data_IF_169304276733
#
_entry.id   IF_169304276733
#
_cell.length_a   1.000
_cell.length_b   1.000
_cell.length_c   1.000
_cell.angle_alpha   90.00
_cell.angle_beta   90.00
_cell.angle_gamma   90.00
#
_symmetry.space_group_name_H-M   'P 1'
#
loop_
_entity.id
_entity.type
_entity.pdbx_description
1 polymer ?
#
# COMPACT_ATOMS: atom_id res chain seq x y z
N UNK A 1 55.67 20.39 2.10
CA UNK A 1 54.78 19.44 2.34
C UNK A 1 53.13 20.27 1.41
N UNK A 2 53.27 20.66 0.79
CA UNK A 2 51.56 21.51 -0.14
C UNK A 2 50.63 20.71 0.81
N UNK A 3 49.86 20.67 1.16
CA UNK A 3 48.40 19.88 1.70
C UNK A 3 47.88 20.01 -0.07
N UNK A 4 47.80 19.15 -0.45
CA UNK A 4 46.96 19.33 -1.79
C UNK A 4 45.36 19.75 -1.13
N UNK A 5 44.92 20.79 -1.46
CA UNK A 5 43.53 21.18 -1.19
C UNK A 5 42.26 20.27 -2.05
N UNK A 6 42.33 18.83 -1.33
CA UNK A 6 41.20 17.88 -1.36
C UNK A 6 40.03 19.02 -1.94
N UNK A 7 39.64 19.07 -3.13
CA UNK A 7 38.19 19.19 -3.81
C UNK A 7 37.09 18.73 -3.20
N UNK A 8 36.44 19.33 -2.26
CA UNK A 8 35.28 19.16 -1.46
C UNK A 8 34.20 19.17 -1.93
N UNK A 9 33.79 18.06 -2.87
CA UNK A 9 32.41 18.10 -3.92
C UNK A 9 30.88 18.61 -2.73
N UNK A 10 30.00 20.03 -3.40
CA UNK A 10 28.98 20.09 -2.75
C UNK A 10 27.96 19.47 -3.65
N UNK A 11 27.53 19.24 -2.14
CA UNK A 11 25.61 18.36 -2.77
C UNK A 11 24.90 19.19 -2.88
N UNK A 12 24.22 18.79 -4.34
CA UNK A 12 23.04 19.64 -4.70
C UNK A 12 21.52 19.38 -3.83
N UNK A 13 21.24 20.24 -4.13
CA UNK A 13 19.58 21.02 -3.19
C UNK A 13 18.90 21.27 -3.96
N UNK A 14 17.41 20.56 -3.50
CA UNK A 14 16.38 20.54 -3.86
C UNK A 14 14.81 21.05 -3.63
N UNK A 15 13.92 21.34 -3.63
CA UNK A 15 12.86 22.66 -3.04
C UNK A 15 12.53 21.33 -2.71
N UNK A 16 11.98 20.86 -1.88
CA UNK A 16 11.03 19.85 -1.11
C UNK A 16 9.49 20.53 -0.20
N UNK A 17 8.37 19.89 -0.22
CA UNK A 17 7.25 20.49 -0.01
C UNK A 17 6.72 19.24 0.38
N UNK A 18 6.14 19.06 1.70
CA UNK A 18 5.29 17.62 1.83
C UNK A 18 3.40 18.05 1.32
N UNK A 19 3.31 17.21 0.86
CA UNK A 19 1.60 17.07 0.66
C UNK A 19 1.31 15.97 1.14
N UNK A 20 1.02 15.77 2.47
CA UNK A 20 0.54 14.44 2.74
C UNK A 20 -0.39 14.65 4.18
N UNK A 21 -0.87 15.95 4.03
CA UNK A 21 -2.39 16.18 4.89
C UNK A 21 -3.52 15.59 4.88
N UNK A 22 -3.39 14.64 3.60
CA UNK A 22 -4.62 13.87 3.76
C UNK A 22 -4.61 12.84 4.14
N UNK A 23 -3.45 12.36 4.45
CA UNK A 23 -3.12 11.07 5.44
C UNK A 23 -2.86 11.84 7.02
N UNK A 24 -3.11 12.79 7.49
CA UNK A 24 -2.80 12.87 8.74
C UNK A 24 -4.10 13.22 9.56
N UNK A 25 -4.64 12.08 10.52
CA UNK A 25 -5.74 11.87 11.28
C UNK A 25 -5.64 13.13 12.42
N UNK A 26 -6.10 14.36 12.09
CA UNK A 26 -6.48 14.94 13.35
C UNK A 26 -7.14 14.83 14.49
N UNK A 27 -8.54 13.70 14.37
CA UNK A 27 -9.04 13.10 15.73
C UNK A 27 -9.91 11.93 15.41
N UNK A 28 -9.25 10.98 15.93
CA UNK A 28 -9.33 9.77 16.50
C UNK A 28 -11.10 9.84 16.91
N UNK A 29 -11.82 9.06 15.90
CA UNK A 29 -13.24 8.74 16.62
C UNK A 29 -13.87 7.70 15.63
N UNK A 30 -13.66 6.88 17.09
CA UNK A 30 -13.60 4.85 16.87
C UNK A 30 -15.59 4.56 16.86
N UNK A 31 -16.04 5.63 18.00
CA UNK A 31 -17.43 5.23 18.53
C UNK A 31 -18.73 5.61 17.34
N UNK A 32 -19.25 4.21 17.23
CA UNK A 32 -20.33 4.90 16.40
C UNK A 32 -19.99 4.61 15.11
N UNK A 33 -18.72 4.24 14.74
CA UNK A 33 -18.68 4.08 13.15
C UNK A 33 -18.47 3.00 12.51
N UNK A 34 -18.93 2.87 11.24
CA UNK A 34 -19.13 1.22 10.65
C UNK A 34 -18.26 1.40 9.34
N UNK A 35 -17.96 0.55 8.95
CA UNK A 35 -17.03 0.27 7.70
C UNK A 35 -17.90 0.63 6.36
N UNK A 36 -19.45 0.54 6.47
CA UNK A 36 -20.16 0.76 5.50
C UNK A 36 -20.22 2.10 4.74
N UNK A 37 -20.33 2.81 5.38
CA UNK A 37 -19.64 4.28 5.27
C UNK A 37 -18.13 4.83 4.27
N UNK A 38 -17.41 3.85 4.33
CA UNK A 38 -16.31 4.30 3.36
C UNK A 38 -16.41 3.24 1.89
N UNK A 39 -17.58 2.41 1.69
CA UNK A 39 -18.10 1.46 0.89
C UNK A 39 -18.58 2.56 0.09
N UNK A 40 -19.86 3.28 1.08
CA UNK A 40 -20.88 4.13 0.12
C UNK A 40 -20.12 4.96 -0.42
N UNK A 41 -19.12 5.70 0.48
CA UNK A 41 -18.23 6.97 -0.10
C UNK A 41 -17.53 6.59 -1.64
N UNK A 42 -16.79 5.24 -1.68
CA UNK A 42 -16.15 4.59 -2.28
C UNK A 42 -16.84 4.81 -4.04
N UNK A 43 -18.07 3.59 -3.57
CA UNK A 43 -18.86 3.63 -4.53
C UNK A 43 -19.56 5.22 -5.70
N UNK A 44 -20.24 5.58 -4.42
CA UNK A 44 -20.72 6.91 -5.53
C UNK A 44 -19.94 8.37 -5.71
N UNK A 45 -18.25 8.13 -5.05
CA UNK A 45 -16.81 9.22 -6.04
C UNK A 45 -16.78 8.27 -7.31
N UNK A 46 -16.64 6.58 -7.47
CA UNK A 46 -16.36 6.28 -8.54
C UNK A 46 -17.07 5.50 -9.37
N UNK A 47 -18.35 5.94 -8.98
CA UNK A 47 -19.94 5.71 -9.92
C UNK A 47 -19.82 6.97 -10.85
N UNK A 48 -19.48 7.88 -10.01
CA UNK A 48 -19.72 9.53 -10.82
C UNK A 48 -18.37 9.55 -11.48
N UNK A 49 -17.48 9.48 -11.48
CA UNK A 49 -16.31 9.27 -12.38
C UNK A 49 -16.61 8.20 -13.90
N UNK A 50 -16.78 6.69 -13.40
CA UNK A 50 -16.96 5.75 -14.15
C UNK A 50 -18.25 6.26 -15.07
N UNK A 51 -19.36 7.03 -14.53
CA UNK A 51 -20.57 6.97 -15.12
C UNK A 51 -20.38 8.49 -16.70
N UNK A 52 -19.28 9.01 -16.27
CA UNK A 52 -18.20 9.84 -17.09
C UNK A 52 -17.95 9.41 -18.47
N UNK A 53 -17.36 8.29 -18.14
CA UNK A 53 -16.44 7.73 -19.29
C UNK A 53 -17.48 6.80 -20.61
N UNK A 54 -18.85 6.36 -19.63
CA UNK A 54 -19.99 5.89 -20.33
C UNK A 54 -20.02 6.08 -21.91
N UNK A 55 -20.35 7.22 -21.97
CA UNK A 55 -20.31 8.27 -23.31
C UNK A 55 -19.31 7.44 -24.52
N UNK A 56 -18.14 7.62 -24.00
CA UNK A 56 -17.21 6.90 -24.96
C UNK A 56 -16.51 5.24 -24.86
N UNK A 57 -17.57 4.79 -24.51
CA UNK A 57 -17.33 3.43 -24.08
C UNK A 57 -18.96 2.67 -24.95
N UNK A 58 -19.52 2.66 -24.25
CA UNK A 58 -21.18 2.16 -24.72
C UNK A 58 -22.52 3.03 -24.77
N UNK A 59 -22.13 4.16 -25.32
CA UNK A 59 -23.58 5.26 -24.70
C UNK A 59 -24.76 4.69 -25.29
N UNK A 60 -25.09 3.69 -26.03
CA UNK A 60 -26.22 3.02 -26.62
C UNK A 60 -27.32 1.97 -25.50
N UNK A 61 -26.40 1.70 -24.50
CA UNK A 61 -27.12 0.83 -23.53
C UNK A 61 -27.51 1.77 -22.36
N UNK A 62 -28.84 1.23 -21.44
CA UNK A 62 -29.32 1.89 -20.48
C UNK A 62 -28.27 1.44 -19.38
N UNK A 63 -28.14 2.42 -18.12
CA UNK A 63 -27.86 1.82 -17.25
C UNK A 63 -29.12 1.69 -16.21
N UNK A 64 -28.24 0.41 -15.21
CA UNK A 64 -29.44 -0.16 -14.47
C UNK A 64 -29.03 -0.28 -12.91
N UNK A 65 -29.66 -0.13 -11.96
CA UNK A 65 -29.19 -1.00 -10.74
C UNK A 65 -29.13 -2.38 -11.12
N UNK A 66 -28.67 -3.03 -10.24
CA UNK A 66 -28.64 -4.77 -10.16
C UNK A 66 -30.28 -4.89 -9.41
N UNK A 67 -31.30 -4.13 -9.09
CA UNK A 67 -32.74 -4.97 -8.86
C UNK A 67 -33.34 -4.64 -10.22
N UNK A 68 -32.86 -3.87 -11.43
CA UNK A 68 -34.23 -3.17 -12.22
C UNK A 68 -32.95 -4.27 -13.27
N UNK A 69 -32.11 -5.37 -13.38
CA UNK A 69 -32.35 -6.20 -13.82
C UNK A 69 -33.06 -7.41 -14.78
N UNK A 70 -33.49 -7.42 -15.67
CA UNK A 70 -33.95 -8.00 -16.39
C UNK A 70 -33.58 -8.92 -17.20
N UNK A 71 -34.14 -10.07 -17.40
CA UNK A 71 -33.67 -11.69 -18.28
C UNK A 71 -33.01 -11.32 -19.90
N UNK A 72 -32.00 -11.43 -19.83
CA UNK A 72 -31.79 -11.11 -21.55
C UNK A 72 -31.67 -9.51 -22.25
N UNK A 73 -31.97 -8.89 -21.13
CA UNK A 73 -31.46 -7.40 -21.25
C UNK A 73 -29.81 -7.13 -21.27
N UNK A 74 -29.28 -6.09 -22.71
CA UNK A 74 -28.26 -6.10 -22.13
C UNK A 74 -28.11 -4.43 -21.84
N UNK A 75 -27.40 -4.38 -20.73
CA UNK A 75 -27.34 -2.98 -19.80
C UNK A 75 -26.17 -2.49 -19.15
N UNK A 76 -25.73 -1.71 -18.43
CA UNK A 76 -24.36 -1.57 -17.88
C UNK A 76 -24.72 -1.07 -16.19
N UNK A 77 -23.91 -2.06 -15.39
CA UNK A 77 -24.45 -1.88 -14.14
C UNK A 77 -22.86 -1.45 -13.29
N UNK A 78 -23.18 -0.27 -12.30
CA UNK A 78 -21.86 0.06 -11.66
C UNK A 78 -22.32 -0.41 -10.05
N UNK A 79 -21.21 -1.31 -9.64
CA UNK A 79 -20.65 -1.79 -8.35
C UNK A 79 -19.44 -1.76 -7.71
N UNK A 80 -19.41 -2.18 -6.74
CA UNK A 80 -18.17 -2.57 -5.80
C UNK A 80 -18.24 -4.26 -5.90
N UNK A 81 -17.06 -4.81 -6.29
CA UNK A 81 -16.85 -6.26 -6.52
C UNK A 81 -16.53 -6.42 -5.42
N UNK A 82 -17.37 -7.83 -4.61
CA UNK A 82 -16.95 -8.66 -3.78
C UNK A 82 -16.36 -10.13 -4.26
N UNK A 83 -15.22 -10.26 -4.23
CA UNK A 83 -14.64 -11.48 -4.34
C UNK A 83 -14.88 -12.96 -2.56
N UNK A 84 -15.72 -13.38 -3.27
CA UNK A 84 -16.34 -14.79 -2.36
C UNK A 84 -14.88 -15.66 -2.23
N UNK A 85 -14.20 -16.18 -1.10
CA UNK A 85 -12.79 -17.21 -1.40
C UNK A 85 -13.23 -17.91 -0.74
N UNK A 86 -12.93 -19.08 -1.13
CA UNK A 86 -13.28 -20.13 -0.10
C UNK A 86 -12.17 -20.62 1.08
N UNK A 87 -11.21 -19.89 1.15
CA UNK A 87 -9.77 -20.18 1.70
C UNK A 87 -10.00 -18.69 3.05
N UNK A 88 -10.67 -18.07 2.84
CA UNK A 88 -10.29 -16.52 3.47
C UNK A 88 -11.31 -17.00 4.92
N UNK A 89 -10.23 -17.13 6.26
CA UNK A 89 -10.60 -17.03 7.05
C UNK A 89 -11.61 -16.45 7.89
N UNK A 90 -12.88 -17.28 8.79
CA UNK A 90 -13.73 -16.32 9.16
C UNK A 90 -13.57 -16.34 10.93
N UNK A 91 -13.67 -15.26 11.18
CA UNK A 91 -13.14 -14.93 12.85
C UNK A 91 -14.16 -15.63 13.72
N UNK A 92 -15.51 -15.93 13.25
CA UNK A 92 -16.69 -16.60 13.88
C UNK A 92 -16.60 -18.32 13.70
N UNK A 93 -15.82 -18.77 12.84
CA UNK A 93 -14.89 -20.27 12.88
C UNK A 93 -14.10 -20.49 14.08
N UNK A 94 -13.49 -19.12 14.50
CA UNK A 94 -12.49 -19.48 15.66
C UNK A 94 -13.12 -19.42 16.83
N UNK A 95 -14.30 -18.59 16.94
CA UNK A 95 -14.98 -18.54 17.72
C UNK A 95 -16.06 -20.00 18.41
N UNK A 96 -16.16 -20.32 17.65
CA UNK A 96 -17.17 -21.92 17.54
C UNK A 96 -16.60 -23.44 17.56
N UNK A 97 -15.37 -23.30 17.39
CA UNK A 97 -14.49 -24.66 17.62
C UNK A 97 -13.97 -24.55 18.79
N UNK A 98 -14.05 -25.10 19.75
CA UNK A 98 -13.20 -25.65 21.28
C UNK A 98 -11.42 -25.40 20.53
N UNK A 99 -11.33 -24.22 21.47
CA UNK A 99 -9.59 -23.47 21.23
C UNK A 99 -8.94 -24.45 20.55
N UNK A 100 -8.69 -24.92 19.69
CA UNK A 100 -7.20 -25.82 19.18
C UNK A 100 -5.85 -24.99 19.06
N UNK A 101 -5.56 -25.09 20.19
CA UNK A 101 -4.03 -24.50 20.34
C UNK A 101 -3.36 -24.42 18.97
N UNK A 102 -3.37 -25.55 17.96
CA UNK A 102 -2.76 -25.60 17.09
C UNK A 102 -2.36 -23.73 15.84
N UNK A 103 -1.28 -23.19 16.41
CA UNK A 103 -1.17 -21.94 15.56
C UNK A 103 -1.86 -22.26 13.73
N UNK A 104 -3.18 -21.13 13.46
CA UNK A 104 -3.74 -21.58 12.22
C UNK A 104 -2.64 -21.21 11.42
N UNK A 105 -2.09 -22.27 10.82
CA UNK A 105 -1.24 -21.87 9.53
C UNK A 105 -1.58 -20.87 8.74
N UNK A 106 -1.35 -19.52 8.36
CA UNK A 106 -2.03 -18.53 7.99
C UNK A 106 -1.29 -18.87 6.53
N UNK A 107 -1.94 -19.01 5.67
CA UNK A 107 -1.62 -19.67 4.38
C UNK A 107 -1.28 -18.40 3.25
N UNK A 108 -0.25 -18.07 3.17
CA UNK A 108 0.45 -17.00 2.26
C UNK A 108 -0.35 -16.51 1.19
N UNK A 109 -1.51 -17.19 0.82
CA UNK A 109 -2.03 -16.66 -0.29
C UNK A 109 -3.83 -17.68 0.12
N UNK A 110 -5.01 -16.95 -0.13
CA UNK A 110 -5.97 -17.28 0.21
C UNK A 110 -6.92 -17.78 -1.12
N UNK A 111 -6.15 -17.78 -2.30
CA UNK A 111 -7.07 -17.85 -3.17
C UNK A 111 -7.15 -18.82 -3.77
N UNK A 112 -8.37 -19.51 -3.94
CA UNK A 112 -8.97 -21.25 -5.03
C UNK A 112 -9.45 -21.16 -5.84
N UNK A 113 -9.97 -22.36 -6.48
CA UNK A 113 -10.19 -22.51 -7.75
C UNK A 113 -11.98 -22.30 -7.47
N UNK A 114 -12.38 -22.20 -6.34
CA UNK A 114 -14.05 -22.38 -6.08
C UNK A 114 -14.29 -20.58 -6.00
N UNK A 115 -13.24 -20.09 -5.98
CA UNK A 115 -13.38 -18.30 -5.89
C UNK A 115 -14.42 -17.98 -7.34
N UNK A 116 -15.35 -16.76 -6.35
CA UNK A 116 -16.36 -16.58 -7.42
C UNK A 116 -16.55 -14.83 -7.12
N UNK A 117 -16.80 -14.10 -8.01
CA UNK A 117 -17.28 -12.38 -8.00
C UNK A 117 -18.29 -12.50 -7.96
N UNK A 118 -18.85 -11.27 -7.26
CA UNK A 118 -20.57 -10.96 -6.81
C UNK A 118 -20.27 -9.21 -6.99
N UNK A 119 -20.79 -9.04 -7.60
CA UNK A 119 -20.86 -7.25 -7.94
C UNK A 119 -21.95 -6.57 -7.06
N UNK A 120 -21.93 -5.76 -6.29
CA UNK A 120 -22.95 -5.46 -5.06
C UNK A 120 -23.00 -3.46 -5.46
N UNK A 121 -24.51 -3.04 -5.47
CA UNK A 121 -24.50 -1.85 -5.74
C UNK A 121 -25.79 -1.35 -4.12
N UNK A 122 -26.13 -0.41 -4.56
CA UNK A 122 -26.75 0.26 -3.28
C UNK A 122 -28.25 -0.64 -3.08
N UNK A 123 -28.77 -1.54 -4.40
CA UNK A 123 -29.53 -1.79 -4.35
C UNK A 123 -29.65 -3.67 -3.84
N UNK A 124 -28.79 -3.93 -4.25
CA UNK A 124 -28.22 -5.50 -4.02
C UNK A 124 -27.28 -5.97 -4.51
N UNK A 125 -27.35 -7.32 -4.95
CA UNK A 125 -26.18 -8.12 -5.54
C UNK A 125 -26.39 -9.08 -6.47
N UNK A 126 -25.40 -9.30 -7.06
CA UNK A 126 -25.67 -10.39 -8.16
C UNK A 126 -24.50 -11.31 -8.48
N UNK A 127 -24.57 -12.20 -8.92
CA UNK A 127 -23.42 -13.30 -8.75
C UNK A 127 -22.62 -12.76 -10.09
N UNK A 128 -21.39 -12.57 -10.71
CA UNK A 128 -20.33 -12.36 -11.93
C UNK A 128 -20.40 -14.31 -12.29
N UNK A 129 -21.02 -14.15 -14.14
CA UNK A 129 -20.33 -14.92 -14.67
C UNK A 129 -19.50 -14.47 -16.21
N UNK A 130 -19.45 -15.56 -16.95
CA UNK A 130 -18.55 -15.52 -17.87
C UNK A 130 -17.07 -15.68 -17.64
N UNK A 131 -16.16 -14.73 -18.78
CA UNK A 131 -14.63 -14.99 -18.78
C UNK A 131 -14.05 -13.59 -18.80
N UNK A 132 -14.88 -12.63 -18.62
CA UNK A 132 -14.16 -11.42 -18.86
C UNK A 132 -13.55 -10.79 -17.63
N UNK A 133 -13.56 -10.93 -16.27
CA UNK A 133 -13.85 -10.84 -14.91
C UNK A 133 -13.27 -12.36 -13.90
N UNK A 134 -11.97 -12.04 -14.52
CA UNK A 134 -11.23 -13.85 -13.78
C UNK A 134 -11.07 -13.68 -11.84
N UNK A 135 -11.52 -14.30 -11.22
CA UNK A 135 -11.27 -14.31 -9.90
C UNK A 135 -10.38 -14.19 -9.23
N UNK A 136 -8.94 -14.70 -10.03
CA UNK A 136 -7.42 -14.72 -10.08
C UNK A 136 -6.91 -13.12 -9.79
N UNK A 137 -7.49 -12.46 -11.02
CA UNK A 137 -6.67 -10.98 -10.91
C UNK A 137 -7.37 -10.04 -10.55
N UNK A 138 -9.24 -10.08 -10.04
CA UNK A 138 -9.80 -9.56 -9.29
C UNK A 138 -9.89 -9.43 -7.67
N UNK A 139 -9.85 -8.34 -7.08
CA UNK A 139 -9.84 -8.24 -5.36
C UNK A 139 -10.88 -7.73 -4.92
N UNK A 140 -11.64 -7.72 -3.80
CA UNK A 140 -12.65 -7.07 -2.84
C UNK A 140 -12.59 -5.66 -2.90
N UNK A 141 -13.71 -4.84 -2.87
CA UNK A 141 -13.54 -3.43 -2.78
C UNK A 141 -13.35 -2.62 -3.94
N UNK A 142 -12.94 -2.74 -5.27
CA UNK A 142 -12.88 -2.55 -6.67
C UNK A 142 -14.47 -1.83 -7.03
N UNK A 143 -13.93 -0.79 -7.70
CA UNK A 143 -15.94 -0.51 -8.32
C UNK A 143 -15.52 -0.25 -9.71
N UNK A 144 -15.98 -1.15 -10.72
CA UNK A 144 -15.98 -1.19 -12.04
C UNK A 144 -17.89 -0.82 -12.47
N UNK A 145 -17.20 -0.60 -13.74
CA UNK A 145 -18.62 -0.87 -14.65
C UNK A 145 -18.71 -1.83 -15.66
N UNK A 146 -20.11 -2.98 -15.56
CA UNK A 146 -20.12 -3.56 -16.73
C UNK A 146 -20.87 -3.67 -18.00
N UNK A 147 -20.87 -4.27 -18.69
CA UNK A 147 -21.38 -4.41 -19.66
C UNK A 147 -22.01 -5.82 -19.81
N UNK A 148 -22.78 -6.52 -19.96
CA UNK A 148 -23.58 -7.34 -19.97
C UNK A 148 -25.45 -7.66 -19.76
N UNK A 149 -25.66 -8.95 -20.05
CA UNK A 149 -26.98 -9.08 -19.61
C UNK A 149 -27.38 -10.50 -18.02
N UNK A 150 -27.93 -10.39 -17.65
CA UNK A 150 -28.90 -11.58 -16.54
C UNK A 150 -29.21 -12.60 -17.78
N UNK A 151 -28.52 -13.76 -17.02
CA UNK A 151 -29.00 -14.87 -17.73
C UNK A 151 -30.27 -15.47 -16.90
N UNK A 152 -31.01 -16.74 -17.23
CA UNK A 152 -31.87 -17.31 -16.62
C UNK A 152 -31.63 -17.97 -15.66
N UNK A 153 -30.18 -18.31 -15.10
CA UNK A 153 -29.77 -18.52 -14.01
C UNK A 153 -29.77 -17.14 -12.46
N UNK A 154 -30.05 -16.62 -12.81
CA UNK A 154 -29.97 -15.16 -11.81
C UNK A 154 -28.32 -14.45 -11.72
N UNK A 155 -27.69 -14.72 -12.40
CA UNK A 155 -26.07 -14.25 -12.64
C UNK A 155 -26.41 -13.63 -14.00
N UNK A 156 -24.92 -12.45 -13.81
CA UNK A 156 -24.85 -11.24 -14.55
C UNK A 156 -23.70 -11.94 -15.56
N UNK A 157 -23.72 -12.08 -16.70
CA UNK A 157 -22.74 -12.83 -17.63
C UNK A 157 -22.82 -11.39 -18.50
N UNK A 158 -21.05 -10.92 -18.17
CA UNK A 158 -19.99 -10.08 -18.24
C UNK A 158 -19.31 -10.33 -19.58
N UNK A 159 -19.59 -9.08 -20.44
CA UNK A 159 -19.29 -9.32 -22.20
C UNK A 159 -17.80 -8.10 -21.82
N UNK A 160 -17.94 -6.98 -21.04
CA UNK A 160 -17.33 -6.28 -21.13
C UNK A 160 -16.71 -5.38 -20.07
N UNK A 161 -15.93 -4.96 -19.39
CA UNK A 161 -15.64 -3.86 -17.90
C UNK A 161 -15.36 -2.65 -18.37
N UNK A 162 -15.56 -1.56 -17.84
CA UNK A 162 -14.94 -0.57 -17.77
C UNK A 162 -14.44 0.10 -16.15
N UNK A 163 -13.26 0.27 -16.00
CA UNK A 163 -12.24 0.64 -15.21
C UNK A 163 -12.29 2.11 -14.95
N UNK A 164 -11.51 2.44 -13.76
CA UNK A 164 -11.31 4.11 -14.15
C UNK A 164 -10.41 4.90 -14.56
N UNK A 165 -9.27 3.69 -15.06
CA UNK A 165 -8.13 4.51 -15.26
C UNK A 165 -7.37 5.06 -14.67
N UNK A 166 -6.15 6.01 -15.42
CA UNK A 166 -5.58 6.48 -14.11
C UNK A 166 -6.52 7.81 -14.47
N UNK A 167 -6.12 8.63 -13.27
CA UNK A 167 -6.29 10.44 -12.66
C UNK A 167 -5.55 10.96 -14.17
N UNK A 168 -5.83 12.17 -14.15
CA UNK A 168 -4.90 13.12 -15.09
C UNK A 168 -3.92 13.20 -14.23
N UNK A 169 -2.58 13.20 -14.67
CA UNK A 169 -1.39 13.29 -14.89
C UNK A 169 -0.84 14.92 -15.18
N UNK A 170 -0.16 15.30 -14.08
CA UNK A 170 0.12 17.11 -14.10
C UNK A 170 1.34 16.75 -14.81
N UNK A 171 1.47 17.78 -16.00
CA UNK A 171 2.52 18.00 -16.69
C UNK A 171 4.02 18.23 -16.04
N UNK A 172 5.12 17.27 -15.82
CA UNK A 172 6.83 17.71 -15.20
C UNK A 172 6.83 18.64 -16.14
N UNK A 173 7.64 20.19 -15.08
CA UNK A 173 8.00 21.32 -16.42
C UNK A 173 10.05 20.16 -16.41
N UNK A 174 9.77 20.05 -17.86
CA UNK A 174 10.73 18.92 -18.84
C UNK A 174 12.24 19.83 -18.88
N UNK A 175 12.02 21.40 -17.73
CA UNK A 175 13.37 22.50 -17.95
C UNK A 175 14.35 21.25 -17.42
N UNK A 176 16.07 21.65 -18.71
CA UNK A 176 17.16 20.75 -18.44
C UNK A 176 17.82 21.77 -17.41
N UNK A 177 17.50 20.92 -15.82
CA UNK A 177 18.49 21.50 -14.65
C UNK A 177 18.99 19.82 -14.60
N UNK A 178 20.08 19.75 -13.90
CA UNK A 178 21.21 19.25 -13.76
C UNK A 178 20.47 17.70 -12.90
N UNK A 179 21.00 17.10 -13.23
CA UNK A 179 20.36 15.48 -12.68
C UNK A 179 20.30 15.64 -11.13
N UNK A 180 19.66 15.20 -10.72
CA UNK A 180 19.21 15.08 -8.71
C UNK A 180 18.66 13.31 -9.22
N UNK A 181 19.08 12.68 -7.34
CA UNK A 181 18.80 11.30 -7.27
C UNK A 181 17.67 11.88 -6.19
N UNK A 182 17.27 10.64 -5.77
CA UNK A 182 16.78 10.41 -4.73
C UNK A 182 16.54 9.06 -4.57
N UNK A 183 17.02 8.65 -3.37
CA UNK A 183 17.35 6.70 -2.78
C UNK A 183 15.86 6.65 -2.12
N UNK A 184 15.83 4.99 -2.26
CA UNK A 184 14.88 4.38 -1.58
C UNK A 184 15.06 3.61 -1.11
N UNK A 185 14.83 3.07 0.08
CA UNK A 185 15.48 1.88 0.95
C UNK A 185 14.11 1.53 1.33
N UNK A 186 14.21 0.13 1.94
CA UNK A 186 13.05 -0.29 2.57
C UNK A 186 13.18 -1.84 3.51
N UNK A 187 12.57 -1.51 4.20
CA UNK A 187 13.00 -3.36 4.65
C UNK A 187 14.38 -3.14 5.85
N UNK A 188 14.58 -2.15 6.60
CA UNK A 188 15.75 -2.47 6.87
C UNK A 188 16.08 -3.58 8.05
N UNK A 189 14.83 -3.53 8.87
CA UNK A 189 14.70 -4.78 9.55
C UNK A 189 15.58 -4.64 10.64
N UNK A 190 16.15 -3.57 11.49
CA UNK A 190 17.19 -3.55 12.14
C UNK A 190 16.54 -4.70 13.52
N UNK A 191 17.40 -5.31 14.35
CA UNK A 191 17.23 -5.96 15.33
C UNK A 191 17.04 -7.25 14.67
N UNK A 192 16.69 -7.63 13.26
CA UNK A 192 16.41 -9.14 12.87
C UNK A 192 17.66 -9.40 12.91
N UNK A 193 17.80 -11.23 13.73
CA UNK A 193 18.54 -12.20 13.66
C UNK A 193 19.57 -12.30 12.27
N UNK A 194 18.89 -12.06 11.37
CA UNK A 194 19.94 -12.18 10.19
C UNK A 194 20.32 -11.12 9.22
N UNK A 195 19.99 -9.61 10.21
CA UNK A 195 20.85 -8.03 9.86
C UNK A 195 21.89 -8.15 9.39
N UNK A 196 22.64 -7.47 8.83
CA UNK A 196 23.86 -8.08 8.46
C UNK A 196 24.40 -5.93 8.66
N UNK A 197 25.05 -5.58 9.88
CA UNK A 197 25.18 -3.95 10.06
C UNK A 197 26.23 -3.66 9.07
N UNK A 198 27.22 -4.44 8.40
CA UNK A 198 28.05 -3.90 7.44
C UNK A 198 27.45 -3.80 5.74
N UNK A 199 26.58 -4.32 5.73
CA UNK A 199 25.33 -4.13 4.59
C UNK A 199 24.86 -1.97 5.09
N UNK A 200 24.58 -1.87 5.80
CA UNK A 200 24.09 -0.80 6.13
C UNK A 200 25.25 0.66 6.35
N UNK A 201 26.52 -0.19 7.03
CA UNK A 201 27.44 0.95 7.31
C UNK A 201 27.81 1.43 5.59
N UNK A 202 28.03 0.12 4.91
CA UNK A 202 28.06 0.64 3.35
C UNK A 202 27.61 1.31 2.44
N UNK A 203 26.32 1.10 2.61
CA UNK A 203 25.07 2.35 2.39
C UNK A 203 25.51 3.61 3.02
N UNK A 204 25.90 4.10 4.27
CA UNK A 204 25.81 4.96 4.89
C UNK A 204 26.57 5.97 4.59
N UNK A 205 27.70 4.80 3.91
CA UNK A 205 29.35 5.73 4.07
C UNK A 205 28.62 5.84 2.27
N UNK A 206 28.12 5.31 1.06
CA UNK A 206 27.85 5.05 0.13
C UNK A 206 27.44 6.93 -0.09
N UNK A 207 26.01 6.75 0.64
CA UNK A 207 25.28 7.47 0.44
C UNK A 207 25.95 9.06 0.92
N UNK A 208 26.78 9.09 1.90
CA UNK A 208 27.28 10.22 2.35
C UNK A 208 28.63 10.13 1.53
N UNK A 209 29.15 9.89 0.85
CA UNK A 209 30.46 9.75 0.09
C UNK A 209 31.89 9.75 0.62
N UNK A 210 31.70 9.12 1.38
CA UNK A 210 33.07 8.31 2.22
C UNK A 210 33.52 7.26 1.69
N UNK A 211 32.47 6.53 0.88
CA UNK A 211 33.28 5.03 0.41
C UNK A 211 33.25 5.95 -1.53
N UNK A 212 34.35 5.51 -2.42
CA UNK A 212 34.82 5.64 -3.99
C UNK A 212 35.53 6.28 -4.04
N UNK A 213 35.41 6.33 -5.55
CA UNK A 213 36.60 7.25 -6.21
C UNK A 213 35.74 8.23 -6.54
N UNK A 214 36.48 9.62 -7.13
CA UNK A 214 36.00 10.59 -7.10
C UNK A 214 34.96 10.74 -7.88
N UNK A 215 34.62 9.96 -8.85
CA UNK A 215 33.56 9.47 -9.97
C UNK A 215 31.96 9.44 -9.11
N UNK A 216 32.74 8.11 -8.42
CA UNK A 216 31.16 7.96 -7.11
C UNK A 216 31.01 8.69 -5.91
N UNK A 217 32.03 9.32 -5.31
CA UNK A 217 31.92 10.63 -4.77
C UNK A 217 30.89 11.57 -5.13
N UNK A 218 31.18 12.10 -6.34
CA UNK A 218 30.18 13.19 -7.61
C UNK A 218 29.17 12.60 -7.63
N UNK A 219 28.94 11.12 -8.21
CA UNK A 219 27.32 10.79 -8.17
C UNK A 219 26.68 10.52 -6.81
N UNK A 220 27.95 10.40 -5.82
CA UNK A 220 26.90 10.70 -3.88
C UNK A 220 26.56 12.04 -3.93
N UNK A 221 27.59 13.11 -4.43
CA UNK A 221 26.72 14.51 -4.13
C UNK A 221 25.43 14.83 -4.94
N UNK A 222 25.24 14.46 -6.00
CA UNK A 222 23.89 14.42 -7.19
C UNK A 222 22.50 13.66 -6.18
N UNK A 223 23.19 12.82 -5.12
CA UNK A 223 21.61 12.59 -4.03
C UNK A 223 21.28 13.87 -3.44
N UNK A 224 20.03 13.99 -3.15
CA UNK A 224 19.42 15.14 -2.60
C UNK A 224 18.55 15.14 -1.28
N UNK A 225 18.23 13.51 -1.78
CA UNK A 225 17.29 12.94 -0.62
C UNK A 225 17.01 11.61 -0.14
N UNK A 226 16.66 10.72 0.95
CA UNK A 226 16.81 9.70 1.39
C UNK A 226 15.51 9.62 2.04
N UNK A 227 14.38 8.63 1.12
CA UNK A 227 13.40 8.00 1.66
C UNK A 227 13.47 6.71 2.05
N UNK A 228 12.65 6.69 3.66
CA UNK A 228 13.09 4.99 4.30
C UNK A 228 11.41 4.66 4.03
N UNK A 229 10.79 3.72 3.29
CA UNK A 229 9.94 3.41 3.05
C UNK A 229 9.31 2.14 3.93
N UNK A 230 9.37 2.31 4.97
CA UNK A 230 8.72 1.04 6.12
C UNK A 230 9.78 -0.34 6.71
N UNK A 231 9.09 -0.73 7.37
CA UNK A 231 9.70 -1.96 8.20
C UNK A 231 11.75 -1.38 8.90
N UNK A 232 11.86 -0.31 9.02
CA UNK A 232 12.58 0.22 9.71
C UNK A 232 13.50 -0.73 11.06
N UNK A 233 12.57 -1.36 11.62
CA UNK A 233 12.60 -2.34 12.76
C UNK A 233 11.97 -3.41 12.67
N UNK A 234 12.93 -4.27 13.22
CA UNK A 234 12.00 -5.82 13.72
C UNK A 234 11.86 -5.58 14.95
N UNK A 235 11.00 -6.16 15.55
CA UNK A 235 11.16 -6.17 17.27
C UNK A 235 10.38 -7.22 17.43
N UNK A 236 11.40 -8.25 18.28
CA UNK A 236 10.64 -9.40 18.53
C UNK A 236 9.20 -9.83 19.41
N UNK A 237 8.41 -10.22 18.71
CA UNK A 237 7.22 -10.32 19.00
C UNK A 237 7.08 -10.99 20.25
N UNK A 238 7.77 -11.78 20.84
CA UNK A 238 7.68 -12.75 21.90
C UNK A 238 8.20 -11.73 23.33
N UNK A 239 8.80 -10.64 22.83
CA UNK A 239 8.57 -9.51 24.00
C UNK A 239 7.82 -8.32 23.92
N UNK A 240 7.00 -8.34 23.55
CA UNK A 240 5.38 -7.78 23.82
C UNK A 240 4.22 -8.72 23.67
N UNK A 241 4.10 -9.39 25.03
CA UNK A 241 3.40 -10.18 25.56
C UNK A 241 2.15 -9.94 26.01
N UNK A 242 2.72 -8.48 26.76
CA UNK A 242 1.53 -7.71 27.74
C UNK A 242 1.76 -7.53 29.37
N UNK A 243 3.15 -8.70 29.40
CA UNK A 243 3.48 -8.38 30.68
C UNK A 243 5.03 -7.60 31.18
N UNK A 244 5.09 -7.20 32.43
CA UNK A 244 6.09 -6.50 32.84
C UNK A 244 7.34 -7.04 32.47
N UNK A 245 8.12 -6.32 31.44
CA UNK A 245 9.21 -6.55 30.96
C UNK A 245 10.45 -6.42 32.05
N UNK A 246 11.48 -7.63 32.13
CA UNK A 246 12.07 -7.79 33.02
C UNK A 246 12.95 -6.50 32.17
N UNK A 247 14.38 -5.97 32.98
CA UNK A 247 15.14 -5.19 32.25
C UNK A 247 16.24 -5.55 31.42
N UNK A 248 16.14 -6.29 31.27
CA UNK A 248 17.34 -7.43 30.48
C UNK A 248 16.17 -7.39 28.68
N UNK A 249 15.08 -7.47 29.08
CA UNK A 249 13.95 -7.67 27.70
C UNK A 249 13.93 -5.67 27.72
N UNK A 250 13.87 -4.93 28.12
CA UNK A 250 13.84 -3.49 27.95
C UNK A 250 14.89 -2.81 26.86
N UNK A 251 16.28 -3.68 27.91
CA UNK A 251 17.38 -3.44 26.53
C UNK A 251 17.50 -3.96 25.48
N UNK A 252 16.46 -5.18 25.39
CA UNK A 252 16.88 -5.64 23.64
C UNK A 252 15.74 -5.08 22.85
N UNK A 253 14.29 -4.68 23.49
CA UNK A 253 14.01 -3.68 23.00
C UNK A 253 14.44 -2.64 22.23
N UNK A 254 14.69 -1.89 22.84
CA UNK A 254 15.46 -0.73 22.65
C UNK A 254 17.02 -0.92 22.09
N UNK A 255 17.57 -1.98 21.61
CA UNK A 255 18.84 -1.77 20.69
C UNK A 255 18.44 -1.42 19.46
N UNK A 256 17.22 -1.98 19.06
CA UNK A 256 17.05 -1.75 17.64
C UNK A 256 17.14 -0.68 17.43
N UNK A 257 16.25 0.36 18.23
CA UNK A 257 16.11 1.97 18.12
C UNK A 257 17.08 2.47 18.24
N UNK A 258 18.12 2.41 18.90
CA UNK A 258 19.60 2.89 18.67
C UNK A 258 20.00 3.23 18.11
N UNK A 259 20.68 1.74 17.54
CA UNK A 259 21.13 1.06 15.90
C UNK A 259 20.61 2.35 14.86
N UNK A 260 19.19 2.27 14.40
CA UNK A 260 18.56 2.85 13.67
C UNK A 260 18.80 4.52 14.18
N UNK A 261 18.66 5.01 15.16
CA UNK A 261 19.27 6.45 15.37
C UNK A 261 20.81 6.52 15.13
N UNK A 262 21.52 6.24 15.49
CA UNK A 262 22.82 6.12 15.25
C UNK A 262 23.08 6.49 13.44
N UNK A 263 22.24 5.33 12.74
CA UNK A 263 22.32 5.87 11.16
C UNK A 263 22.23 6.46 10.95
N UNK A 264 20.56 6.92 11.33
CA UNK A 264 20.25 8.46 10.72
C UNK A 264 20.56 9.57 11.46
N UNK A 265 21.37 9.60 12.31
CA UNK A 265 21.89 10.65 12.66
C UNK A 265 23.34 10.66 11.76
N UNK A 266 23.91 9.76 11.23
CA UNK A 266 25.15 9.79 10.28
C UNK A 266 24.78 9.93 8.86
N UNK A 267 23.84 9.94 8.59
CA UNK A 267 22.68 10.17 6.92
C UNK A 267 22.05 11.50 7.64
N UNK A 268 21.88 12.15 8.18
CA UNK A 268 20.82 13.60 8.65
C UNK A 268 22.04 14.54 8.68
N UNK A 269 23.56 14.07 9.00
CA UNK A 269 24.00 15.27 8.86
C UNK A 269 24.53 15.52 7.20
N UNK A 270 24.59 14.50 6.44
CA UNK A 270 25.26 15.00 4.71
C UNK A 270 23.53 15.02 3.93
N UNK A 271 22.62 15.07 4.32
CA UNK A 271 21.51 14.88 2.97
C UNK A 271 19.98 15.10 4.27
N UNK A 272 19.13 15.30 3.51
CA UNK A 272 17.47 15.75 4.26
C UNK A 272 17.30 13.84 4.20
N UNK A 273 16.28 13.18 5.12
CA UNK A 273 15.42 11.85 5.04
C UNK A 273 14.33 12.08 5.39
N UNK A 274 13.10 11.27 4.89
CA UNK A 274 12.05 11.26 5.57
C UNK A 274 12.02 9.90 5.42
N UNK A 275 11.23 9.24 6.91
CA UNK A 275 11.05 7.96 7.16
C UNK A 275 9.41 7.94 7.44
N UNK A 276 8.77 6.57 6.75
CA UNK A 276 7.67 6.23 6.60
C UNK A 276 7.61 4.91 7.45
N UNK A 277 6.75 4.86 8.20
CA UNK A 277 6.50 3.31 8.91
C UNK A 277 5.82 2.28 8.14
N UNK A 278 6.20 1.40 8.38
CA UNK A 278 5.47 -0.23 7.64
C UNK A 278 4.91 -1.07 9.16
N UNK A 279 4.45 -1.98 8.77
CA UNK A 279 3.96 -2.97 9.36
C UNK A 279 5.01 -3.53 10.77
N UNK A 280 6.14 -3.56 11.25
CA UNK A 280 6.89 -4.10 11.75
C UNK A 280 7.27 -2.95 12.51
N UNK A 281 6.97 -1.64 12.38
CA UNK A 281 7.39 -0.38 12.72
C UNK A 281 6.10 -0.41 14.02
N UNK A 282 7.01 0.76 14.98
CA UNK A 282 6.22 1.22 16.34
C UNK A 282 5.40 2.27 15.35
N UNK A 283 4.14 1.84 14.68
CA UNK A 283 2.92 2.72 14.22
C UNK A 283 1.84 2.05 14.49
N UNK A 284 0.49 2.46 14.31
CA UNK A 284 -0.84 1.87 14.19
C UNK A 284 -0.53 1.22 13.39
N UNK A 285 -1.39 0.07 13.18
CA UNK A 285 -2.00 -0.78 12.35
C UNK A 285 -2.56 -0.78 11.41
N UNK A 286 -3.57 0.16 11.45
CA UNK A 286 -4.53 0.69 9.97
C UNK A 286 -3.99 1.84 9.62
N UNK A 287 -4.48 1.44 8.14
CA UNK A 287 -4.43 2.42 7.22
C UNK A 287 -5.02 3.83 7.37
N UNK A 288 -5.06 5.22 7.44
CA UNK A 288 -3.25 5.56 7.10
C UNK A 288 -2.42 5.17 8.47
N UNK A 289 -1.24 4.60 8.23
CA UNK A 289 -0.20 4.89 9.22
C UNK A 289 0.14 6.13 10.16
N UNK A 290 0.13 6.62 10.89
CA UNK A 290 0.32 7.86 11.61
C UNK A 290 2.05 7.55 12.14
#
# INVERSE_FOLDING_TARGET
MEVDSQEQLQRKQSTYLSLDENFEIQKEVYRGQQYSQIYFARLHMMRTLLYSLVPNWKSHLPVCTVLELEEGKECIIFGTLYKHMKLKPCILDEYSKERSVAPLIKPHNFMHQDDYLVLEDESGRVKLGGTKLSPSVYVTGVVVALHGKETSAGAFFVEDVLEAGLPPQIKRPLKSREDKYVVFVSGLSIGRSSSNPLQFQLLVDHITGHLGDEEEQGLAAEIVHLVIVGNSVEISRGLLNGQNLASKDQSRLCEPFKELDILLTQIAASLPLDIMPGSSDPANFALPQQ
#
